data_IF_375603958106
#
_entry.id   IF_375603958106
#
_cell.length_a   1.000
_cell.length_b   1.000
_cell.length_c   1.000
_cell.angle_alpha   90.00
_cell.angle_beta   90.00
_cell.angle_gamma   90.00
#
_symmetry.space_group_name_H-M   'P 1'
#
loop_
_entity.id
_entity.type
_entity.pdbx_description
1 polymer ?
#
# COMPACT_ATOMS: atom_id res chain seq x y z
N UNK A 1 -12.60 8.39 13.44
CA UNK A 1 -12.34 7.87 13.00
C UNK A 1 -11.16 8.35 12.68
N UNK A 2 -9.66 8.48 12.91
CA UNK A 2 -8.35 9.62 12.60
C UNK A 2 -7.49 8.93 11.07
N UNK A 3 -7.19 10.32 10.67
CA UNK A 3 -6.20 9.62 9.69
C UNK A 3 -5.05 9.90 9.62
N UNK A 4 -4.02 8.89 9.08
CA UNK A 4 -2.40 9.36 9.48
C UNK A 4 -1.84 9.45 8.27
N UNK A 5 -0.66 10.65 7.93
CA UNK A 5 -0.47 10.79 6.92
C UNK A 5 1.03 9.54 6.83
N UNK A 6 1.95 9.83 5.14
CA UNK A 6 3.07 8.61 5.42
C UNK A 6 3.92 8.48 6.10
N UNK A 7 4.08 9.94 7.23
CA UNK A 7 5.50 9.82 7.77
C UNK A 7 5.07 9.46 9.09
N UNK A 8 3.40 9.29 9.69
CA UNK A 8 3.01 7.80 10.86
C UNK A 8 3.71 6.77 10.40
N UNK A 9 3.22 6.27 9.52
CA UNK A 9 2.91 4.83 9.02
C UNK A 9 4.61 4.25 8.77
N UNK A 10 5.65 5.56 7.75
CA UNK A 10 6.76 5.25 8.12
C UNK A 10 7.69 5.03 8.80
N UNK A 11 7.76 5.77 10.13
CA UNK A 11 7.99 6.05 11.30
C UNK A 11 7.98 4.95 11.95
N UNK A 12 6.65 4.36 11.86
CA UNK A 12 6.46 3.03 12.65
C UNK A 12 6.94 1.35 11.93
N UNK A 13 6.83 1.46 10.77
CA UNK A 13 7.34 0.51 9.83
C UNK A 13 9.13 0.32 10.19
N UNK A 14 9.44 1.59 9.93
CA UNK A 14 10.82 1.53 9.71
C UNK A 14 11.55 1.39 11.27
N UNK A 15 10.98 1.66 12.10
CA UNK A 15 11.38 2.19 13.54
C UNK A 15 13.20 2.99 13.37
N UNK A 16 13.20 3.78 13.47
CA UNK A 16 14.42 4.28 12.64
C UNK A 16 14.75 5.46 13.34
N UNK A 17 13.59 6.07 13.95
CA UNK A 17 13.77 7.54 14.86
C UNK A 17 13.29 7.00 16.11
N UNK A 18 14.10 7.25 17.41
CA UNK A 18 13.68 6.72 18.69
C UNK A 18 12.43 7.36 19.58
N UNK A 19 12.41 8.69 19.27
CA UNK A 19 11.42 9.31 19.54
C UNK A 19 10.01 9.43 19.00
N UNK A 20 10.31 9.71 17.40
CA UNK A 20 9.02 9.64 16.67
C UNK A 20 8.58 8.61 15.94
N UNK A 21 9.45 7.33 16.14
CA UNK A 21 8.78 6.27 16.25
C UNK A 21 7.74 5.50 16.22
N UNK A 22 8.81 5.95 18.59
CA UNK A 22 7.48 5.77 19.47
C UNK A 22 6.24 6.30 19.67
N UNK A 23 6.34 7.22 19.11
CA UNK A 23 4.98 8.10 19.09
C UNK A 23 4.18 7.52 18.00
N UNK A 24 4.68 7.38 17.05
CA UNK A 24 3.46 6.73 15.44
C UNK A 24 3.06 5.61 16.52
N UNK A 25 4.08 4.50 17.30
CA UNK A 25 3.33 3.33 17.35
C UNK A 25 2.74 3.63 18.71
N UNK A 26 2.53 4.65 19.37
CA UNK A 26 1.55 5.10 20.46
C UNK A 26 0.16 4.99 19.62
N UNK A 27 0.22 6.21 18.15
CA UNK A 27 -0.84 6.62 17.61
C UNK A 27 -1.50 5.22 17.26
N UNK A 28 -0.88 4.80 16.08
CA UNK A 28 -2.07 3.60 15.98
C UNK A 28 -1.96 2.19 16.72
N UNK A 29 -1.69 2.00 17.65
CA UNK A 29 -2.35 0.80 18.56
C UNK A 29 -3.12 1.73 19.81
N UNK A 30 -3.15 2.76 19.76
CA UNK A 30 -4.01 3.71 20.42
C UNK A 30 -5.70 3.90 20.16
N UNK A 31 -5.29 4.17 18.67
CA UNK A 31 -6.47 4.72 18.11
C UNK A 31 -7.06 4.01 16.95
N UNK A 32 -7.96 4.11 16.00
CA UNK A 32 -8.64 3.57 14.99
C UNK A 32 -8.34 4.81 14.01
N UNK A 33 -7.11 4.32 13.22
CA UNK A 33 -6.84 4.63 12.27
C UNK A 33 -7.18 4.27 10.93
N UNK A 34 -7.09 5.29 10.12
CA UNK A 34 -7.57 5.10 8.58
C UNK A 34 -6.68 5.27 8.05
N UNK A 35 -6.20 5.02 6.87
CA UNK A 35 -5.00 5.00 6.13
C UNK A 35 -5.82 5.68 4.49
N UNK A 36 -5.73 6.27 3.85
CA UNK A 36 -6.43 6.69 2.57
C UNK A 36 -5.35 6.32 1.70
N UNK A 37 -5.98 5.91 0.28
CA UNK A 37 -5.37 4.88 -0.35
C UNK A 37 -4.14 5.62 -0.98
N UNK A 38 -4.22 7.29 -1.91
CA UNK A 38 -3.09 8.19 -1.61
C UNK A 38 -2.24 8.06 -1.14
N UNK A 39 -2.49 7.84 0.08
CA UNK A 39 -1.19 7.99 1.26
C UNK A 39 -0.38 6.49 1.35
N UNK A 40 -1.03 5.55 1.36
CA UNK A 40 -0.54 4.33 1.15
C UNK A 40 0.43 4.23 -0.34
N UNK A 41 0.04 4.91 -0.88
CA UNK A 41 0.95 4.59 -2.17
C UNK A 41 2.08 5.62 -2.17
N UNK A 42 2.18 6.91 -1.53
CA UNK A 42 3.03 7.48 -0.76
C UNK A 42 4.16 6.48 -0.20
N UNK A 43 3.69 6.17 0.86
CA UNK A 43 4.17 5.03 1.51
C UNK A 43 5.39 3.76 1.15
N UNK A 44 4.37 2.87 0.02
CA UNK A 44 4.90 2.63 -0.92
C UNK A 44 5.90 2.82 -1.89
N UNK A 45 5.61 4.13 -2.58
CA UNK A 45 6.94 4.76 -2.95
C UNK A 45 8.03 4.94 -2.61
N UNK A 46 7.81 5.38 -0.98
CA UNK A 46 9.11 6.23 -0.45
C UNK A 46 9.66 4.89 0.27
N UNK A 47 9.35 3.54 0.61
CA UNK A 47 9.92 2.60 1.24
C UNK A 47 10.36 1.78 0.15
N UNK A 48 9.88 1.88 -1.38
CA UNK A 48 10.77 1.08 -2.31
C UNK A 48 11.71 2.32 -3.19
N UNK A 49 11.73 3.31 -2.69
CA UNK A 49 12.76 3.79 -3.80
C UNK A 49 13.47 4.91 -3.23
N UNK A 50 13.03 5.36 -1.40
CA UNK A 50 14.44 5.96 -0.89
C UNK A 50 15.07 4.76 0.19
N UNK A 51 13.99 3.89 0.35
CA UNK A 51 14.66 3.04 2.08
C UNK A 51 14.99 1.65 1.10
N UNK A 52 14.73 1.51 -0.28
CA UNK A 52 14.91 0.36 -0.69
C UNK A 52 14.78 -0.87 -0.26
N UNK A 53 13.45 -1.06 -0.01
CA UNK A 53 13.02 -2.06 1.03
C UNK A 53 12.39 -2.64 -0.22
N UNK A 54 12.56 -4.35 -0.64
CA UNK A 54 11.98 -5.29 -1.37
C UNK A 54 10.74 -5.11 -1.40
N UNK A 55 10.10 -5.70 -2.64
CA UNK A 55 8.63 -5.71 -2.74
C UNK A 55 8.15 -6.69 -1.99
N UNK A 56 8.50 -8.16 -1.62
CA UNK A 56 7.94 -8.89 -0.76
C UNK A 56 7.99 -8.46 0.52
N UNK A 57 8.91 -7.73 0.95
CA UNK A 57 8.80 -7.23 2.43
C UNK A 57 8.03 -5.38 2.69
N UNK A 58 7.80 -4.99 1.81
CA UNK A 58 6.69 -4.26 1.85
C UNK A 58 4.98 -4.87 1.53
N UNK A 59 5.28 -5.81 1.18
CA UNK A 59 3.73 -6.50 0.83
C UNK A 59 3.63 -6.92 2.10
N UNK A 60 4.42 -7.53 2.74
CA UNK A 60 4.43 -8.27 4.29
C UNK A 60 3.89 -6.96 5.12
N UNK A 61 4.76 -6.43 5.42
CA UNK A 61 4.32 -5.30 6.26
C UNK A 61 3.15 -4.48 6.15
N UNK A 62 2.63 -3.79 4.96
CA UNK A 62 1.42 -3.58 4.80
C UNK A 62 0.27 -4.67 5.68
N UNK A 63 0.50 -5.77 4.39
CA UNK A 63 -0.56 -6.62 5.01
C UNK A 63 -0.36 -6.81 6.25
N UNK A 64 0.56 -6.84 6.74
CA UNK A 64 0.45 -7.36 8.41
C UNK A 64 -0.41 -6.15 9.17
N UNK A 65 -0.24 -5.13 8.57
CA UNK A 65 -1.05 -3.54 9.31
C UNK A 65 -2.80 -3.77 9.33
N UNK A 66 -3.02 -4.32 8.16
CA UNK A 66 -4.40 -4.53 7.82
C UNK A 66 -4.79 -5.94 8.59
N UNK A 67 -4.25 -6.94 8.40
CA UNK A 67 -4.59 -8.50 9.17
C UNK A 67 -4.33 -8.31 10.55
N UNK A 68 -3.79 -7.12 11.18
CA UNK A 68 -3.94 -7.22 12.45
C UNK A 68 -4.76 -6.03 13.51
N UNK A 69 -5.30 -5.57 12.27
CA UNK A 69 -6.74 -4.21 12.55
C UNK A 69 -5.60 -3.42 13.20
N UNK A 70 -5.00 -2.59 13.03
CA UNK A 70 -3.73 -1.72 13.10
C UNK A 70 -4.16 -0.24 13.00
N UNK A 71 -4.73 -0.66 10.92
CA UNK A 71 -5.10 0.11 10.29
C UNK A 71 -6.05 0.11 9.73
N UNK A 72 -7.53 0.89 9.16
CA UNK A 72 -8.15 0.49 8.42
C UNK A 72 -8.20 1.02 7.16
N UNK A 73 -9.19 0.46 5.76
CA UNK A 73 -9.22 1.16 4.24
C UNK A 73 -10.28 1.15 3.75
N UNK A 74 -10.84 2.01 2.74
CA UNK A 74 -12.22 1.85 2.40
C UNK A 74 -12.26 0.72 1.22
N UNK A 75 -11.00 0.23 1.12
CA UNK A 75 -10.97 -0.77 -0.22
C UNK A 75 -9.55 -1.58 0.19
N UNK A 76 -9.65 -2.46 0.92
CA UNK A 76 -8.62 -3.07 1.48
C UNK A 76 -8.22 -4.50 0.62
N UNK A 77 -9.58 -5.07 0.07
CA UNK A 77 -9.28 -5.97 -0.90
C UNK A 77 -8.52 -5.44 -1.91
N UNK A 78 -9.25 -4.37 -2.34
CA UNK A 78 -8.40 -4.03 -3.60
C UNK A 78 -6.81 -3.68 -3.30
N UNK A 79 -6.53 -3.12 -2.33
CA UNK A 79 -5.61 -2.91 -2.23
C UNK A 79 -4.16 -4.26 -1.70
N UNK A 80 -4.61 -5.36 -1.14
CA UNK A 80 -4.51 -6.55 -1.06
C UNK A 80 -4.09 -6.90 -2.81
N UNK A 81 -4.93 -7.32 -3.08
CA UNK A 81 -5.00 -7.63 -4.50
C UNK A 81 -3.94 -6.54 -5.66
N UNK A 82 -3.70 -5.83 -5.45
CA UNK A 82 -2.50 -4.61 -6.01
C UNK A 82 -1.30 -4.64 -5.15
N UNK A 83 -0.66 -5.67 -3.66
CA UNK A 83 0.07 -5.60 -3.18
C UNK A 83 0.35 -7.11 -3.75
N UNK A 84 -0.06 -7.81 -3.83
CA UNK A 84 -0.27 -9.08 -4.45
C UNK A 84 0.58 -9.31 -5.67
N UNK A 85 -0.18 -8.57 -6.83
CA UNK A 85 0.30 -7.96 -7.83
C UNK A 85 1.89 -7.47 -8.14
N UNK A 86 1.82 -6.17 -7.11
CA UNK A 86 3.15 -5.58 -7.21
C UNK A 86 4.52 -6.56 -6.70
N UNK A 87 4.24 -7.12 -6.11
CA UNK A 87 5.06 -8.91 -5.63
C UNK A 87 5.49 -9.71 -7.00
N UNK A 88 4.88 -9.78 -7.86
CA UNK A 88 4.38 -10.94 -9.18
C UNK A 88 4.77 -10.34 -10.31
N UNK A 89 5.09 -8.49 -10.47
CA UNK A 89 5.51 -7.84 -11.91
C UNK A 89 6.38 -6.74 -11.38
N UNK A 90 7.12 -6.82 -12.33
CA UNK A 90 7.76 -5.39 -12.15
C UNK A 90 6.97 -3.66 -12.70
N UNK A 91 5.84 -3.92 -12.48
CA UNK A 91 4.37 -3.06 -12.97
C UNK A 91 5.03 -1.80 -11.57
N UNK A 92 4.72 -0.42 -11.68
CA UNK A 92 4.80 0.31 -10.25
C UNK A 92 3.54 0.25 -9.74
N UNK A 93 3.31 0.47 -8.51
CA UNK A 93 2.18 0.02 -7.76
C UNK A 93 1.35 0.83 -7.87
N UNK A 94 0.88 1.89 -8.66
CA UNK A 94 -0.28 2.61 -8.51
C UNK A 94 -1.04 1.65 -10.36
N UNK A 95 0.06 1.69 -11.16
CA UNK A 95 -0.52 0.79 -12.09
C UNK A 95 -0.80 -0.96 -11.59
N UNK A 96 -0.35 -1.68 -10.55
CA UNK A 96 -1.14 -2.55 -9.85
C UNK A 96 -2.39 -2.10 -9.60
N UNK A 97 -2.53 -1.35 -8.95
CA UNK A 97 -3.95 -0.91 -8.00
C UNK A 97 -4.72 -0.71 -9.03
N UNK A 98 -4.35 -0.07 -10.29
CA UNK A 98 -5.11 0.42 -11.62
C UNK A 98 -5.78 -1.09 -12.06
N UNK A 99 -4.92 -1.95 -11.57
CA UNK A 99 -5.45 -3.29 -12.41
C UNK A 99 -6.35 -4.13 -11.31
N UNK A 100 -5.89 -3.92 -9.81
CA UNK A 100 -6.94 -4.56 -8.64
C UNK A 100 -8.16 -3.62 -9.08
N UNK A 101 -8.26 -2.64 -9.12
CA UNK A 101 -9.74 -1.72 -9.52
C UNK A 101 -10.45 -2.38 -10.44
N UNK A 102 -9.64 -2.86 -11.79
CA UNK A 102 -10.69 -3.48 -12.80
C UNK A 102 -10.86 -4.89 -12.37
N UNK A 103 -9.65 -5.62 -11.76
CA UNK A 103 -10.37 -6.90 -11.39
C UNK A 103 -11.14 -7.60 -10.10
N UNK A 104 -10.88 -6.40 -9.12
CA UNK A 104 -11.82 -6.50 -7.81
C UNK A 104 -13.23 -5.98 -8.07
N UNK A 105 -13.50 -5.17 -8.89
CA UNK A 105 -14.73 -4.11 -8.89
C UNK A 105 -15.24 -4.27 -10.13
N UNK A 106 -14.75 -4.34 -11.16
CA UNK A 106 -14.84 -4.35 -12.52
C UNK A 106 -14.67 -2.88 -13.07
N UNK A 107 -13.87 -2.48 -13.02
CA UNK A 107 -13.82 -0.92 -13.73
C UNK A 107 -13.31 -0.91 -15.02
N UNK A 108 -13.40 -0.22 -15.52
CA UNK A 108 -12.76 -0.32 -16.94
C UNK A 108 -11.58 1.02 -16.77
N UNK A 109 -10.37 0.12 -17.29
CA UNK A 109 -9.45 1.26 -17.37
C UNK A 109 -8.86 1.39 -18.22
N UNK A 110 -8.36 2.85 -18.93
CA UNK A 110 -7.80 3.49 -19.61
C UNK A 110 -6.32 3.78 -19.57
N UNK A 111 -6.09 3.27 -20.53
CA UNK A 111 -4.12 3.44 -20.28
C UNK A 111 -3.57 3.82 -21.66
N UNK A 112 -2.78 4.15 -21.59
CA UNK A 112 -1.65 4.57 -22.79
C UNK A 112 -0.27 3.32 -22.21
N UNK A 113 0.03 3.06 -21.34
CA UNK A 113 1.02 1.88 -20.96
C UNK A 113 0.58 0.67 -21.51
N UNK A 114 1.51 0.04 -22.69
CA UNK A 114 1.41 -1.07 -23.06
C UNK A 114 1.49 -2.22 -22.16
N UNK A 115 2.29 -2.00 -20.78
CA UNK A 115 2.40 -2.93 -19.91
C UNK A 115 1.49 -3.12 -19.33
N UNK A 116 0.72 -2.07 -18.79
CA UNK A 116 -0.51 -2.18 -17.74
C UNK A 116 -1.70 -2.65 -18.82
N UNK A 117 -1.93 -2.40 -20.13
CA UNK A 117 -2.65 -3.40 -21.09
C UNK A 117 -2.36 -4.27 -21.08
N UNK A 118 -1.52 -4.70 -21.20
CA UNK A 118 -0.96 -6.06 -21.51
C UNK A 118 -0.96 -7.10 -20.27
N UNK A 119 -1.28 -6.46 -19.05
CA UNK A 119 -1.36 -7.10 -17.56
C UNK A 119 -2.70 -7.37 -17.50
N UNK A 120 -3.50 -6.28 -17.93
CA UNK A 120 -4.91 -6.47 -17.73
C UNK A 120 -5.78 -7.20 -18.96
N UNK A 121 -5.33 -7.51 -19.62
CA UNK A 121 -5.61 -8.36 -20.66
C UNK A 121 -5.36 -10.15 -20.30
N UNK A 122 -4.27 -10.10 -20.07
CA UNK A 122 -3.80 -11.26 -19.41
C UNK A 122 -4.60 -11.73 -17.85
N UNK A 123 -4.69 -11.08 -16.60
CA UNK A 123 -4.98 -11.65 -15.77
C UNK A 123 -6.31 -10.40 -15.29
N UNK A 124 -7.14 -10.66 -15.91
CA UNK A 124 -9.00 -10.05 -16.00
C UNK A 124 -9.87 -11.12 -15.60
#
# INVERSE_FOLDING_TARGET
MSLVDANIILRYLLDDHETLSAQAASIIEQNVVSLPMEVACEVIYVLQKVYKVARPEIRQNLQALLDEQLIQMQEPVVFLKALEAFTTTRLDFVDTLLWAYCHVNQQRIFTFDEKLQKYIRENS
#
